data_IF_018064055100
#
_entry.id   IF_018064055100
#
_cell.length_a   1.000
_cell.length_b   1.000
_cell.length_c   1.000
_cell.angle_alpha   90.00
_cell.angle_beta   90.00
_cell.angle_gamma   90.00
#
_symmetry.space_group_name_H-M   'P 1'
#
loop_
_entity.id
_entity.type
_entity.pdbx_description
1 polymer ?
#
# COMPACT_ATOMS: atom_id res chain seq x y z
N UNK A 1 7.73 -12.38 -0.67
CA UNK A 1 6.45 -11.90 -1.31
C UNK A 1 6.29 -11.18 -2.60
N UNK A 2 7.18 -12.12 -3.20
CA UNK A 2 7.39 -11.74 -4.98
C UNK A 2 6.89 -12.72 -5.36
N UNK A 3 6.91 -13.87 -5.19
CA UNK A 3 5.63 -14.98 -6.01
C UNK A 3 4.68 -15.08 -6.23
N UNK A 4 3.95 -14.06 -4.83
CA UNK A 4 2.09 -14.51 -5.05
C UNK A 4 1.92 -13.33 -6.26
N UNK A 5 2.63 -12.19 -6.75
CA UNK A 5 2.15 -11.12 -7.73
C UNK A 5 2.45 -11.91 -9.20
N UNK A 6 3.19 -12.95 -9.09
CA UNK A 6 3.49 -13.28 -10.31
C UNK A 6 2.75 -14.08 -10.92
N UNK A 7 1.73 -14.84 -10.82
CA UNK A 7 0.47 -15.31 -11.84
C UNK A 7 -0.69 -13.91 -12.31
N UNK A 8 -0.54 -12.47 -11.24
CA UNK A 8 -1.58 -11.80 -12.14
C UNK A 8 -0.57 -11.06 -12.78
N UNK A 9 0.90 -10.61 -12.91
CA UNK A 9 1.69 -10.09 -13.85
C UNK A 9 1.87 -11.01 -15.30
N UNK A 10 1.58 -12.55 -15.08
CA UNK A 10 1.44 -13.11 -16.65
C UNK A 10 0.20 -12.93 -17.54
N UNK A 11 -0.98 -12.29 -16.83
CA UNK A 11 -2.18 -11.94 -17.40
C UNK A 11 -1.67 -10.57 -18.43
N UNK A 12 -0.59 -10.15 -17.89
CA UNK A 12 -0.65 -8.51 -18.53
C UNK A 12 -1.28 -7.45 -18.28
N UNK A 13 -2.30 -7.22 -17.17
CA UNK A 13 -3.20 -6.36 -17.17
C UNK A 13 -3.00 -4.69 -17.31
N UNK A 14 -3.91 -4.25 -17.83
CA UNK A 14 -3.40 -2.84 -18.43
C UNK A 14 -3.62 -1.95 -16.92
N UNK A 15 -4.64 -2.52 -15.57
CA UNK A 15 -4.43 -1.74 -14.32
C UNK A 15 -4.04 -2.40 -13.25
N UNK A 16 -3.10 -2.38 -12.23
CA UNK A 16 -2.79 -2.98 -11.36
C UNK A 16 -2.56 -1.52 -9.57
N UNK A 17 -3.59 -2.23 -8.72
CA UNK A 17 -4.30 -1.15 -7.76
C UNK A 17 -3.36 -2.07 -6.64
N UNK A 18 -2.13 -1.18 -6.04
CA UNK A 18 -1.23 -2.03 -4.61
C UNK A 18 -1.92 -1.13 -3.28
N UNK A 19 -2.35 -2.37 -2.86
CA UNK A 19 -2.73 -1.82 -1.71
C UNK A 19 -1.84 -3.12 -0.69
N UNK A 20 -1.05 -2.95 -0.26
CA UNK A 20 -0.29 -4.09 0.99
C UNK A 20 0.71 -2.53 2.14
N UNK A 21 1.11 -3.34 3.00
CA UNK A 21 1.82 -3.08 3.87
C UNK A 21 0.79 -2.78 5.27
N UNK A 22 -0.39 -3.15 5.62
CA UNK A 22 -1.24 -3.11 6.43
C UNK A 22 -0.79 -4.10 7.38
N UNK A 23 -0.68 -5.29 7.37
CA UNK A 23 0.76 -6.47 7.96
C UNK A 23 1.98 -6.23 8.74
N UNK A 24 2.69 -4.72 8.01
CA UNK A 24 4.09 -5.00 8.41
C UNK A 24 4.18 -3.91 9.59
N UNK A 25 3.19 -2.67 9.67
CA UNK A 25 3.00 -1.69 10.05
C UNK A 25 3.08 -2.11 12.04
N UNK A 26 3.08 -2.59 12.20
CA UNK A 26 3.27 -3.45 13.53
C UNK A 26 4.17 -3.76 13.55
N UNK A 27 5.18 -4.27 13.15
CA UNK A 27 6.66 -5.09 13.40
C UNK A 27 7.50 -4.22 12.73
N UNK A 28 7.58 -3.88 11.40
CA UNK A 28 8.62 -2.98 10.34
C UNK A 28 8.14 -0.97 10.37
N UNK A 29 9.58 -0.46 10.30
CA UNK A 29 9.42 0.73 10.13
C UNK A 29 8.95 1.30 8.93
N UNK A 30 8.39 2.58 8.97
CA UNK A 30 7.72 2.94 7.47
C UNK A 30 8.72 2.86 6.43
N UNK A 31 9.65 3.09 6.91
CA UNK A 31 11.08 3.57 5.53
C UNK A 31 10.78 1.99 4.82
N UNK A 32 10.87 1.12 5.70
CA UNK A 32 10.93 -0.91 5.35
C UNK A 32 9.55 -0.76 4.43
N UNK A 33 8.56 -0.66 4.76
CA UNK A 33 7.45 -0.58 4.20
C UNK A 33 7.11 -0.31 3.05
N UNK A 34 7.89 1.27 2.72
CA UNK A 34 7.51 1.78 1.59
C UNK A 34 9.02 1.33 0.47
N UNK A 35 10.24 0.82 1.28
CA UNK A 35 11.21 0.22 0.30
C UNK A 35 10.88 -0.96 -0.22
N UNK A 36 9.57 -1.79 0.38
CA UNK A 36 9.33 -3.17 -0.26
C UNK A 36 8.03 -3.18 -1.28
N UNK A 37 7.04 -1.55 -0.83
CA UNK A 37 6.04 -1.26 -1.83
C UNK A 37 6.89 -0.98 -3.78
N UNK A 38 8.09 0.33 -3.09
CA UNK A 38 8.60 0.37 -4.20
C UNK A 38 9.51 -1.09 -4.90
N UNK A 39 9.81 -1.68 -4.44
CA UNK A 39 10.34 -3.08 -4.97
C UNK A 39 9.73 -3.55 -5.68
N UNK A 40 8.46 -3.62 -4.97
CA UNK A 40 6.86 -4.59 -5.78
C UNK A 40 6.61 -3.98 -6.95
N UNK A 41 6.82 -2.27 -6.80
CA UNK A 41 6.50 -1.32 -8.36
C UNK A 41 7.44 -1.48 -9.27
N UNK A 42 8.92 -1.55 -8.78
CA UNK A 42 9.95 -1.86 -10.01
C UNK A 42 9.77 -3.15 -10.54
N UNK A 43 9.28 -4.17 -9.97
CA UNK A 43 9.29 -5.35 -10.30
C UNK A 43 8.04 -5.61 -11.35
N UNK A 44 7.00 -4.88 -11.02
CA UNK A 44 5.85 -4.63 -12.04
C UNK A 44 5.93 -4.00 -13.52
N UNK A 45 6.51 -3.16 -12.94
CA UNK A 45 7.12 -2.02 -13.97
C UNK A 45 7.84 -3.00 -15.09
N UNK A 46 9.52 -3.84 -14.71
CA UNK A 46 9.88 -4.25 -15.58
C UNK A 46 9.41 -5.66 -16.32
N UNK A 47 8.41 -6.32 -15.50
CA UNK A 47 7.89 -7.18 -15.85
C UNK A 47 6.96 -7.34 -17.24
N UNK A 48 5.73 -6.40 -16.72
CA UNK A 48 4.46 -5.48 -17.14
C UNK A 48 4.91 -3.95 -17.87
N UNK A 49 5.84 -3.63 -19.12
CA UNK A 49 5.88 -1.59 -18.77
C UNK A 49 4.79 -1.36 -18.99
N UNK A 50 3.73 -1.60 -20.03
CA UNK A 50 2.57 -0.94 -20.01
C UNK A 50 1.64 -0.45 -18.96
N UNK A 51 1.47 -1.92 -18.34
CA UNK A 51 0.25 -1.51 -16.94
C UNK A 51 0.78 -0.39 -16.03
N UNK A 52 -0.69 0.22 -15.87
CA UNK A 52 -0.90 1.34 -15.00
C UNK A 52 -0.85 0.78 -13.45
N UNK A 53 0.18 1.56 -12.73
CA UNK A 53 0.23 1.26 -11.24
C UNK A 53 -0.59 2.74 -10.33
N UNK A 54 -1.20 1.95 -9.97
CA UNK A 54 -2.04 2.75 -8.83
C UNK A 54 -1.87 2.19 -6.86
N UNK A 55 -1.03 3.34 -6.40
CA UNK A 55 -1.22 3.17 -4.87
C UNK A 55 -1.89 3.46 -4.10
N UNK A 56 -2.32 2.29 -3.17
CA UNK A 56 -3.69 3.01 -2.15
C UNK A 56 -2.99 2.94 -0.85
N UNK A 57 -3.86 4.12 -0.54
CA UNK A 57 -3.06 4.69 0.63
C UNK A 57 -3.65 3.36 1.71
N UNK A 58 -2.81 3.16 3.06
CA UNK A 58 -3.00 2.57 3.85
C UNK A 58 -4.22 3.26 4.95
N UNK A 59 -5.32 2.12 5.42
CA UNK A 59 -6.52 2.67 5.99
C UNK A 59 -6.20 2.70 7.98
N UNK A 60 -6.86 3.45 8.46
CA UNK A 60 -6.35 3.54 9.59
C UNK A 60 -6.87 2.50 10.57
N UNK A 61 -6.48 2.21 11.50
CA UNK A 61 -6.09 0.99 12.16
C UNK A 61 -6.20 1.85 14.17
N UNK A 62 -6.66 0.91 14.67
CA UNK A 62 -6.82 1.41 16.27
C UNK A 62 -6.35 0.31 17.08
N UNK A 63 -5.60 -0.73 16.54
CA UNK A 63 -5.21 -2.45 17.60
C UNK A 63 -3.67 -2.64 18.23
N UNK A 64 -3.03 -1.09 17.95
CA UNK A 64 -1.80 -1.25 18.60
C UNK A 64 -1.41 0.35 19.01
N UNK A 65 -0.61 0.55 19.79
CA UNK A 65 0.11 1.74 20.09
C UNK A 65 1.30 2.55 18.76
N UNK A 66 0.59 3.85 18.57
CA UNK A 66 1.58 4.42 17.45
C UNK A 66 0.78 3.85 15.94
N UNK A 67 -0.12 3.53 15.81
CA UNK A 67 -0.71 2.82 14.39
C UNK A 67 -1.05 4.29 13.56
N UNK A 68 -1.83 5.32 13.76
CA UNK A 68 -2.33 6.22 13.30
C UNK A 68 -1.15 6.63 12.91
N UNK A 69 0.44 7.17 14.19
CA UNK A 69 1.43 8.07 13.33
C UNK A 69 2.23 7.36 12.18
N UNK A 70 2.18 5.58 12.48
CA UNK A 70 2.96 4.96 11.58
C UNK A 70 2.22 5.25 10.23
N UNK A 71 1.07 4.94 10.04
CA UNK A 71 0.00 4.70 9.34
C UNK A 71 0.06 5.92 8.60
N UNK A 72 0.39 7.66 9.13
CA UNK A 72 0.33 8.69 8.68
C UNK A 72 2.05 8.90 7.70
N UNK A 73 2.86 8.29 8.49
CA UNK A 73 4.38 8.60 7.83
C UNK A 73 3.91 7.69 7.07
N UNK A 74 3.64 6.48 6.66
CA UNK A 74 3.32 5.67 5.39
C UNK A 74 2.92 6.33 4.31
N UNK A 75 1.86 6.71 4.30
CA UNK A 75 0.72 7.39 3.66
C UNK A 75 1.56 8.91 2.93
N UNK A 76 1.94 9.41 3.56
CA UNK A 76 3.06 10.54 3.32
C UNK A 76 3.76 9.96 2.35
N UNK A 77 4.43 8.89 2.82
CA UNK A 77 5.89 8.40 2.06
C UNK A 77 5.07 8.08 0.37
N UNK A 78 4.01 7.50 0.40
CA UNK A 78 3.69 6.42 -0.69
C UNK A 78 2.83 7.82 -1.62
N UNK A 79 2.52 8.80 -0.76
CA UNK A 79 2.14 10.35 -1.72
C UNK A 79 3.40 10.95 -2.24
N UNK A 80 4.55 10.84 -1.36
CA UNK A 80 5.73 10.87 -2.20
C UNK A 80 6.18 10.28 -3.23
N UNK A 81 6.15 9.00 -3.45
CA UNK A 81 6.54 7.81 -4.12
C UNK A 81 5.60 7.95 -5.45
N UNK A 82 4.53 8.16 -5.22
CA UNK A 82 3.13 8.69 -6.46
C UNK A 82 3.98 9.45 -7.24
N UNK A 83 3.98 10.77 -6.93
CA UNK A 83 4.44 11.77 -7.41
C UNK A 83 5.95 11.56 -8.31
N UNK A 84 6.77 11.27 -7.53
CA UNK A 84 7.73 10.62 -7.83
C UNK A 84 7.85 9.52 -9.46
N UNK A 85 7.20 8.91 -9.14
CA UNK A 85 7.22 7.43 -10.44
C UNK A 85 5.99 7.68 -11.06
N UNK A 86 5.21 8.65 -11.42
CA UNK A 86 3.68 9.01 -11.83
C UNK A 86 3.07 8.41 -11.71
N UNK A 87 2.42 7.76 -10.69
CA UNK A 87 1.52 6.42 -10.21
C UNK A 87 0.18 7.44 -9.68
N UNK A 88 -1.01 7.09 -9.90
CA UNK A 88 -2.57 7.28 -8.94
C UNK A 88 -1.86 7.10 -7.50
N UNK A 89 -2.34 7.82 -6.70
CA UNK A 89 -2.59 7.65 -5.55
C UNK A 89 -4.33 7.54 -5.19
N UNK A 90 -4.74 6.66 -4.83
CA UNK A 90 -6.21 6.40 -4.02
C UNK A 90 -5.79 6.45 -2.70
N UNK A 91 -6.99 8.10 -2.43
CA UNK A 91 -6.73 7.82 -0.85
C UNK A 91 -7.99 7.64 -0.33
N UNK A 92 -8.22 7.04 1.11
CA UNK A 92 -8.64 6.25 1.85
C UNK A 92 -8.76 7.33 3.30
N UNK A 93 -9.10 8.70 2.95
CA UNK A 93 -8.98 9.34 4.33
C UNK A 93 -10.45 9.45 4.70
N UNK A 94 -11.98 9.01 3.81
CA UNK A 94 -13.33 8.50 3.71
C UNK A 94 -13.24 7.56 5.10
N UNK A 95 -12.27 6.49 5.87
CA UNK A 95 -12.26 5.59 6.10
C UNK A 95 -11.79 5.80 7.84
N UNK A 96 -12.43 5.96 8.76
CA UNK A 96 -12.43 6.07 9.88
C UNK A 96 -12.92 4.80 11.06
N UNK A 97 -12.52 5.10 11.75
CA UNK A 97 -12.19 4.24 13.20
C UNK A 97 -13.47 3.93 13.95
N UNK A 98 -14.62 4.32 13.50
CA UNK A 98 -15.87 3.98 12.95
C UNK A 98 -16.10 2.79 12.24
N UNK A 99 -15.78 2.76 11.14
CA UNK A 99 -15.76 1.81 9.79
C UNK A 99 -15.43 0.61 9.94
N UNK A 100 -14.39 0.33 11.34
CA UNK A 100 -13.43 -1.06 11.88
C UNK A 100 -14.48 -1.89 12.47
N UNK A 101 -14.03 -3.16 12.28
CA UNK A 101 -14.54 -4.37 13.31
C UNK A 101 -13.91 -3.64 14.61
N UNK A 102 -14.61 -5.06 15.34
CA UNK A 102 -14.33 -4.64 16.89
C UNK A 102 -12.98 -4.73 17.19
N UNK A 103 -12.21 -5.38 16.47
CA UNK A 103 -10.64 -5.37 16.75
C UNK A 103 -9.73 -4.20 16.18
N UNK A 104 -10.98 -3.19 15.49
CA UNK A 104 -9.78 -2.11 15.06
C UNK A 104 -8.69 -2.23 13.92
N UNK A 105 -8.91 -3.53 13.16
CA UNK A 105 -8.09 -3.27 11.66
C UNK A 105 -8.85 -3.62 10.80
N UNK A 106 -9.73 -4.79 10.63
CA UNK A 106 -10.32 -4.89 9.33
C UNK A 106 -11.80 -3.92 8.78
N UNK A 107 -12.24 -3.74 7.88
CA UNK A 107 -13.45 -3.27 7.71
C UNK A 107 -14.70 -3.93 8.17
N UNK A 108 -15.39 -3.20 8.85
CA UNK A 108 -16.76 -3.79 9.07
C UNK A 108 -17.91 -3.61 7.83
#
# INVERSE_FOLDING_TARGET
>A
MTDFARPTMRDNPDHIIIHIGTNDVRQSNPEDVIRNVENLCNQIKDQCPRTTISLSELIVRNDFPDATTKISKINNELLCLSRSKGYYLINNSNISVQNLDRYGLHLN
#
